data_IF_765648114340
#
_entry.id   IF_765648114340
#
_cell.length_a   1.000
_cell.length_b   1.000
_cell.length_c   1.000
_cell.angle_alpha   90.00
_cell.angle_beta   90.00
_cell.angle_gamma   90.00
#
_symmetry.space_group_name_H-M   'P 1'
#
loop_
_entity.id
_entity.type
_entity.pdbx_description
1 polymer ?
#
# COMPACT_ATOMS: atom_id res chain seq x y z
N UNK A 1 -33.66 -8.43 20.99
CA UNK A 1 -33.46 -6.38 21.53
C UNK A 1 -31.97 -6.84 22.06
N UNK A 2 -32.35 -7.26 23.38
CA UNK A 2 -30.71 -7.28 24.21
C UNK A 2 -29.69 -8.53 24.12
N UNK A 3 -30.30 -9.41 23.26
CA UNK A 3 -29.60 -10.76 22.36
C UNK A 3 -29.15 -10.47 21.54
N UNK A 4 -30.15 -9.44 20.36
CA UNK A 4 -29.04 -9.10 19.05
C UNK A 4 -28.42 -7.83 19.30
N UNK A 5 -28.84 -6.96 20.58
CA UNK A 5 -27.48 -6.00 20.79
C UNK A 5 -25.82 -6.74 21.23
N UNK A 6 -26.15 -7.96 22.15
CA UNK A 6 -24.97 -8.32 22.74
C UNK A 6 -24.30 -9.46 21.64
N UNK A 7 -24.28 -10.31 20.79
CA UNK A 7 -24.66 -10.49 19.50
C UNK A 7 -23.97 -9.94 18.68
N UNK A 8 -24.30 -8.09 18.07
CA UNK A 8 -23.13 -7.30 17.61
C UNK A 8 -22.12 -6.78 18.15
N UNK A 9 -22.39 -6.15 19.63
CA UNK A 9 -21.22 -6.19 20.79
C UNK A 9 -20.46 -7.60 20.30
N UNK A 10 -20.43 -8.68 20.43
CA UNK A 10 -19.47 -9.30 20.60
C UNK A 10 -18.86 -9.59 19.44
N UNK A 11 -19.08 -9.88 18.34
CA UNK A 11 -19.22 -10.13 17.05
C UNK A 11 -18.42 -8.74 16.33
N UNK A 12 -18.53 -7.78 16.92
CA UNK A 12 -17.82 -6.38 16.67
C UNK A 12 -16.45 -6.12 17.27
N UNK A 13 -16.81 -6.79 18.89
CA UNK A 13 -15.61 -6.84 19.78
C UNK A 13 -14.41 -7.69 19.05
N UNK A 14 -14.86 -8.48 18.52
CA UNK A 14 -14.26 -10.11 18.18
C UNK A 14 -13.40 -9.43 17.14
N UNK A 15 -13.77 -8.51 16.01
CA UNK A 15 -13.56 -8.43 14.68
C UNK A 15 -12.33 -6.99 15.07
N UNK A 16 -12.73 -5.96 16.23
CA UNK A 16 -11.83 -5.07 15.85
C UNK A 16 -10.89 -5.42 16.85
N UNK A 17 -10.60 -6.69 18.20
CA UNK A 17 -9.82 -7.25 18.56
C UNK A 17 -8.66 -8.14 17.36
N UNK A 18 -9.28 -9.06 17.11
CA UNK A 18 -8.32 -9.87 15.95
C UNK A 18 -7.96 -9.32 14.57
N UNK A 19 -8.89 -8.63 13.80
CA UNK A 19 -8.19 -7.56 12.81
C UNK A 19 -7.00 -6.30 13.27
N UNK A 20 -7.39 -5.62 14.60
CA UNK A 20 -7.00 -4.85 14.64
C UNK A 20 -5.21 -5.10 15.49
N UNK A 21 -5.04 -6.27 15.75
CA UNK A 21 -3.37 -6.92 16.22
C UNK A 21 -3.25 -6.87 15.09
N UNK A 22 -3.66 -7.22 13.95
CA UNK A 22 -2.75 -7.74 12.60
C UNK A 22 -2.68 -6.41 11.96
N UNK A 23 -3.16 -5.22 11.94
CA UNK A 23 -3.35 -4.14 11.55
C UNK A 23 -2.17 -3.95 12.37
N UNK A 24 -2.13 -3.83 13.34
CA UNK A 24 -0.85 -2.69 14.34
C UNK A 24 0.10 -3.26 13.99
N UNK A 25 0.28 -4.38 14.25
CA UNK A 25 1.52 -5.19 13.76
C UNK A 25 2.02 -5.17 12.67
N UNK A 26 1.49 -5.41 11.61
CA UNK A 26 1.60 -4.97 10.12
C UNK A 26 2.07 -3.48 10.09
N UNK A 27 1.45 -2.47 10.59
CA UNK A 27 1.80 -1.00 10.34
C UNK A 27 3.31 -1.24 10.83
N UNK A 28 3.26 -1.32 12.48
CA UNK A 28 4.87 -1.24 12.99
C UNK A 28 5.70 -2.00 12.03
N UNK A 29 5.97 -2.98 11.68
CA UNK A 29 6.64 -3.79 10.58
C UNK A 29 7.00 -2.61 9.54
N UNK A 30 5.72 -1.67 8.79
CA UNK A 30 5.96 -1.29 7.48
C UNK A 30 6.83 0.29 8.32
N UNK A 31 6.32 0.56 9.35
CA UNK A 31 6.96 2.05 9.88
C UNK A 31 8.40 1.72 10.11
N UNK A 32 8.78 0.66 10.50
CA UNK A 32 10.32 -0.01 10.57
C UNK A 32 10.93 0.07 9.30
N UNK A 33 10.31 -0.53 8.73
CA UNK A 33 10.47 -1.08 7.02
C UNK A 33 11.05 0.39 6.13
N UNK A 34 9.50 1.42 6.43
CA UNK A 34 10.00 2.81 5.75
C UNK A 34 11.02 3.93 6.80
N UNK A 35 11.42 3.48 8.29
CA UNK A 35 12.05 4.63 8.97
C UNK A 35 13.65 3.92 8.43
N UNK A 36 13.73 2.62 7.94
CA UNK A 36 15.15 2.30 7.93
C UNK A 36 15.50 1.73 6.28
N UNK A 37 16.50 2.41 5.84
CA UNK A 37 17.38 2.37 4.56
C UNK A 37 18.73 1.37 4.34
N UNK A 38 19.10 1.04 3.70
CA UNK A 38 20.44 -0.19 3.75
C UNK A 38 21.51 0.82 3.19
N UNK A 39 22.59 0.38 4.04
CA UNK A 39 23.63 1.46 4.08
C UNK A 39 24.23 3.25 4.22
N UNK A 40 25.15 3.82 3.54
CA UNK A 40 24.66 4.84 3.37
C UNK A 40 24.01 6.18 2.91
N UNK A 41 22.86 5.50 2.16
CA UNK A 41 21.79 5.96 1.09
C UNK A 41 21.26 7.38 1.91
N UNK A 42 20.84 7.40 3.37
CA UNK A 42 20.35 7.88 4.21
C UNK A 42 20.85 9.27 4.40
N UNK A 43 22.19 9.12 4.32
CA UNK A 43 23.41 9.91 5.07
C UNK A 43 23.68 10.81 3.44
N UNK A 44 23.83 10.21 2.99
CA UNK A 44 24.05 10.85 1.00
C UNK A 44 22.94 11.47 0.96
N UNK A 45 21.32 11.40 1.32
CA UNK A 45 20.12 12.20 1.32
C UNK A 45 20.37 13.72 2.21
N UNK A 46 20.88 13.04 3.44
CA UNK A 46 21.07 14.38 4.39
C UNK A 46 22.27 15.57 3.71
N UNK A 47 23.36 14.52 3.40
CA UNK A 47 24.27 15.93 2.75
C UNK A 47 23.70 16.24 1.08
N UNK A 48 23.42 15.80 0.03
CA UNK A 48 22.23 16.03 -0.87
C UNK A 48 21.58 17.09 -0.77
N UNK A 49 20.89 17.23 0.76
CA UNK A 49 20.01 18.59 1.34
C UNK A 49 20.57 19.56 1.69
N UNK A 50 22.12 18.97 2.79
CA UNK A 50 23.05 19.84 3.23
C UNK A 50 22.77 21.25 3.01
N UNK A 51 23.38 21.34 1.71
CA UNK A 51 23.08 22.59 0.63
C UNK A 51 21.56 22.85 -0.22
N UNK A 52 20.67 23.87 0.73
CA UNK A 52 19.68 23.96 0.19
C UNK A 52 19.39 24.53 -0.99
N UNK A 53 18.71 23.54 -2.17
CA UNK A 53 18.25 24.93 -3.39
C UNK A 53 17.43 26.42 -2.63
N UNK A 54 18.92 27.76 -3.60
CA UNK A 54 17.72 28.56 -3.13
C UNK A 54 16.64 29.19 -3.51
N UNK A 55 15.58 29.39 -2.94
CA UNK A 55 14.49 30.17 -2.71
C UNK A 55 13.02 28.69 -2.19
N UNK A 56 13.22 27.72 -1.62
CA UNK A 56 12.35 26.88 -0.64
C UNK A 56 12.32 26.96 0.28
N UNK A 57 10.96 26.94 0.74
CA UNK A 57 10.42 27.01 2.40
C UNK A 57 11.22 25.81 2.86
N UNK A 58 11.68 25.82 4.45
CA UNK A 58 12.13 25.38 5.30
C UNK A 58 11.57 23.45 5.13
N UNK A 59 9.91 24.17 5.63
CA UNK A 59 9.30 22.85 5.56
C UNK A 59 8.95 22.24 4.21
N UNK A 60 8.96 22.36 3.09
CA UNK A 60 9.08 21.88 1.48
C UNK A 60 10.20 21.14 1.46
N UNK A 61 11.58 21.79 1.72
CA UNK A 61 12.74 20.82 2.05
C UNK A 61 12.70 19.53 2.87
N UNK A 62 12.36 19.70 4.35
CA UNK A 62 11.78 18.65 5.30
C UNK A 62 11.46 17.34 4.38
N UNK A 63 9.99 17.77 3.71
CA UNK A 63 9.04 17.16 3.20
C UNK A 63 9.86 16.30 2.29
N UNK A 64 10.64 16.71 1.12
CA UNK A 64 11.06 16.07 -0.19
C UNK A 64 12.59 15.14 0.90
N UNK A 65 13.25 15.85 1.53
CA UNK A 65 14.30 15.04 2.25
C UNK A 65 13.23 13.40 2.54
N UNK A 66 12.11 13.47 3.37
CA UNK A 66 11.28 12.31 3.92
C UNK A 66 10.67 11.39 2.69
N UNK A 67 10.28 12.34 1.87
CA UNK A 67 9.58 11.75 0.23
C UNK A 67 10.90 10.64 -0.14
N UNK A 68 13.01 11.40 -0.26
CA UNK A 68 13.44 10.65 -0.75
C UNK A 68 14.01 9.68 0.00
N UNK A 69 14.19 10.12 1.57
CA UNK A 69 14.57 8.75 2.50
C UNK A 69 13.22 7.67 2.28
N UNK A 70 11.75 8.26 2.15
CA UNK A 70 11.29 7.01 2.29
C UNK A 70 11.23 5.80 0.92
N UNK A 71 11.59 6.69 -0.14
CA UNK A 71 11.98 5.90 -1.28
C UNK A 71 13.20 5.26 -0.92
N UNK A 72 14.02 5.41 -0.37
CA UNK A 72 15.46 4.67 -0.35
C UNK A 72 15.02 3.78 0.94
N UNK A 73 14.06 3.66 1.44
CA UNK A 73 14.07 2.56 2.36
C UNK A 73 14.24 1.02 2.13
N UNK A 74 13.49 0.20 2.57
CA UNK A 74 13.65 -1.24 2.65
C UNK A 74 12.24 -1.32 2.22
N UNK A 75 11.44 -0.55 2.57
CA UNK A 75 9.82 -0.77 1.89
C UNK A 75 9.52 0.28 0.56
N UNK A 76 10.23 1.09 0.77
CA UNK A 76 10.42 1.78 -0.62
C UNK A 76 11.24 0.83 -1.70
N UNK A 77 12.39 0.31 -1.99
CA UNK A 77 12.86 -0.69 -2.47
C UNK A 77 11.69 -1.69 -3.08
N UNK A 78 11.54 -2.46 -1.85
CA UNK A 78 10.12 -3.67 -2.24
C UNK A 78 8.82 -2.85 -3.06
N UNK A 79 8.53 -1.56 -2.75
CA UNK A 79 7.67 -1.22 -3.24
C UNK A 79 8.50 -1.22 -5.12
N UNK A 80 9.05 -0.38 -5.47
CA UNK A 80 9.94 -0.52 -6.73
C UNK A 80 10.15 -1.57 -7.25
N UNK A 81 10.54 -2.65 -6.25
CA UNK A 81 10.91 -4.18 -7.08
C UNK A 81 9.55 -4.22 -7.68
N UNK A 82 8.20 -4.21 -7.09
CA UNK A 82 6.79 -4.60 -7.81
C UNK A 82 6.20 -3.84 -8.79
N UNK A 83 6.67 -2.81 -8.64
CA UNK A 83 6.38 -1.47 -9.61
C UNK A 83 6.48 -1.75 -11.33
N UNK A 84 7.63 -2.21 -11.47
CA UNK A 84 7.32 -2.72 -13.12
C UNK A 84 5.82 -3.47 -13.55
N UNK A 85 5.68 -4.35 -12.44
CA UNK A 85 4.62 -4.95 -12.99
C UNK A 85 3.21 -4.25 -12.74
N UNK A 86 3.22 -3.76 -12.03
CA UNK A 86 1.81 -2.93 -11.48
C UNK A 86 1.58 -1.23 -12.15
N UNK A 87 2.65 -1.03 -12.82
CA UNK A 87 2.96 0.27 -13.54
C UNK A 87 2.19 0.54 -14.52
N UNK A 88 1.76 -0.76 -15.37
CA UNK A 88 1.20 -0.41 -16.35
C UNK A 88 -0.68 -0.37 -16.16
N UNK A 89 -1.19 -0.98 -14.83
CA UNK A 89 -2.46 -0.80 -14.31
C UNK A 89 -2.51 0.53 -13.73
N UNK A 90 -1.48 1.49 -13.83
CA UNK A 90 -1.71 2.86 -13.24
C UNK A 90 -1.57 3.13 -11.78
N UNK A 91 -0.67 2.26 -11.25
CA UNK A 91 -0.74 1.78 -9.75
C UNK A 91 0.98 2.35 -9.88
N UNK A 92 1.23 2.87 -8.44
CA UNK A 92 2.67 3.36 -8.16
C UNK A 92 2.99 2.13 -6.94
N UNK A 93 4.68 2.67 -6.97
CA UNK A 93 5.36 1.58 -5.99
C UNK A 93 4.40 2.09 -4.58
N UNK A 94 3.62 2.72 -4.21
CA UNK A 94 3.21 2.61 -2.73
C UNK A 94 1.92 2.08 -3.08
N UNK A 95 1.50 2.08 -3.98
CA UNK A 95 -0.01 1.34 -4.21
C UNK A 95 0.27 -0.32 -3.94
N UNK A 96 1.84 -0.45 -5.11
CA UNK A 96 2.49 -1.94 -4.92
C UNK A 96 2.40 -2.80 -3.14
N UNK A 97 2.78 -1.56 -2.51
CA UNK A 97 3.14 -1.86 -1.25
C UNK A 97 1.85 -2.55 0.22
N UNK A 98 0.78 -1.55 -0.69
CA UNK A 98 -0.59 -1.35 -0.06
C UNK A 98 -1.19 -3.01 -1.05
N UNK A 99 -0.75 -3.47 -2.15
CA UNK A 99 -1.13 -4.85 -2.39
C UNK A 99 -0.72 -5.99 -2.02
N UNK A 100 0.48 -5.70 -1.22
CA UNK A 100 1.50 -6.85 -1.11
C UNK A 100 0.88 -7.15 0.51
N UNK A 101 0.64 -6.05 1.53
CA UNK A 101 0.36 -6.08 2.66
C UNK A 101 -0.95 -6.50 2.78
N UNK A 102 -1.86 -6.18 1.55
CA UNK A 102 -3.46 -6.05 1.78
C UNK A 102 -3.60 -8.00 1.37
N UNK A 103 -2.42 -8.24 0.81
CA UNK A 103 -2.52 -10.20 1.24
C UNK A 103 -2.49 -10.58 2.17
N UNK A 104 -2.16 -10.28 3.41
CA UNK A 104 -1.86 -10.61 4.43
C UNK A 104 -3.11 -10.25 5.12
N UNK A 105 -4.05 -9.19 5.16
CA UNK A 105 -5.50 -9.06 5.92
C UNK A 105 -5.87 -7.65 4.56
N UNK A 106 -7.06 -8.20 3.88
CA UNK A 106 -7.84 -7.01 3.25
C UNK A 106 -7.76 -5.90 3.40
N UNK A 107 -7.90 -5.90 4.88
CA UNK A 107 -8.31 -4.19 5.34
C UNK A 107 -7.35 -3.95 5.73
N UNK A 108 -5.86 -4.44 5.74
CA UNK A 108 -4.95 -3.64 6.12
C UNK A 108 -4.57 -2.44 4.68
N UNK A 109 -5.04 -2.63 3.75
CA UNK A 109 -4.62 -1.54 3.09
C UNK A 109 -4.78 -0.37 3.19
N UNK A 110 -5.64 0.20 3.57
CA UNK A 110 -5.80 1.51 4.26
C UNK A 110 -4.93 1.53 5.41
N UNK A 111 -4.77 0.94 6.42
CA UNK A 111 -3.57 1.76 7.30
C UNK A 111 -2.43 1.54 6.65
N UNK A 112 -2.10 0.68 5.64
CA UNK A 112 -0.74 0.70 5.21
C UNK A 112 -0.21 1.82 4.00
N UNK A 113 -1.88 2.61 3.31
CA UNK A 113 -1.30 4.14 2.56
C UNK A 113 -1.42 4.74 3.31
N UNK A 114 -2.16 5.17 5.03
CA UNK A 114 -2.29 5.72 6.04
C UNK A 114 -0.47 5.64 6.75
N UNK A 115 -0.15 4.82 6.59
CA UNK A 115 1.34 4.57 7.13
C UNK A 115 2.39 5.32 6.64
N UNK A 116 2.48 5.27 5.07
CA UNK A 116 3.45 5.45 4.18
C UNK A 116 2.94 6.90 3.74
N UNK A 117 1.93 7.34 3.96
CA UNK A 117 1.88 8.96 3.36
C UNK A 117 2.31 9.76 4.56
N UNK A 118 1.63 9.15 5.60
CA UNK A 118 1.85 9.71 6.94
C UNK A 118 3.40 9.96 7.56
N UNK A 119 4.49 9.07 6.86
CA UNK A 119 5.99 8.85 6.82
C UNK A 119 6.12 9.91 5.54
N UNK A 120 5.42 10.37 4.43
CA UNK A 120 6.21 10.97 2.84
C UNK A 120 5.98 12.65 3.60
N UNK A 121 5.19 12.74 4.53
CA UNK A 121 4.50 14.42 4.59
C UNK A 121 5.58 14.83 5.53
N UNK A 122 6.21 14.23 6.63
CA UNK A 122 6.79 15.15 7.61
C UNK A 122 6.25 15.25 8.95
N UNK A 123 6.61 15.38 10.23
CA UNK A 123 6.33 15.34 11.03
C UNK A 123 4.95 16.87 11.51
N UNK A 124 5.39 17.87 10.83
CA UNK A 124 4.74 18.99 10.94
C UNK A 124 3.80 19.53 9.98
N UNK A 125 3.07 18.64 8.89
CA UNK A 125 2.21 18.68 8.04
C UNK A 125 0.96 18.12 8.39
N UNK A 126 0.06 19.08 8.55
CA UNK A 126 -1.09 18.62 9.02
C UNK A 126 -2.36 18.10 7.79
N UNK A 127 -2.38 17.96 6.98
CA UNK A 127 -2.71 17.71 5.63
C UNK A 127 -3.57 16.40 5.69
N UNK A 128 -4.46 16.32 5.21
CA UNK A 128 -5.36 15.30 5.45
C UNK A 128 -4.63 13.84 4.37
N UNK A 129 -4.59 12.88 5.37
CA UNK A 129 -4.27 12.00 3.93
C UNK A 129 -5.31 11.57 2.62
N UNK A 130 -6.13 12.13 2.50
CA UNK A 130 -6.94 12.28 1.24
C UNK A 130 -6.62 13.08 0.13
N UNK A 131 -6.16 14.90 0.78
CA UNK A 131 -5.31 15.77 0.40
C UNK A 131 -4.15 15.07 -0.09
N UNK A 132 -3.13 14.57 0.38
CA UNK A 132 -1.59 13.97 -0.05
C UNK A 132 -1.72 13.35 -0.93
N UNK A 133 -2.57 12.17 -1.31
CA UNK A 133 -2.81 11.21 -2.16
C UNK A 133 -3.61 12.13 -3.51
N UNK A 134 -4.46 12.68 -3.56
CA UNK A 134 -5.07 13.70 -4.42
C UNK A 134 -4.15 14.51 -4.86
N UNK A 135 -3.12 15.16 -4.24
CA UNK A 135 -1.56 15.84 -4.90
C UNK A 135 -0.73 14.66 -5.04
N UNK A 136 -0.41 13.36 -4.95
CA UNK A 136 0.61 12.53 -5.46
C UNK A 136 0.67 12.17 -6.74
N UNK A 137 1.80 12.59 -7.56
CA UNK A 137 2.11 12.94 -8.95
C UNK A 137 3.01 11.66 -9.18
N UNK A 138 2.97 10.89 -10.09
CA UNK A 138 3.86 10.16 -10.32
C UNK A 138 5.20 10.78 -10.94
N UNK A 139 6.58 10.41 -10.07
CA UNK A 139 8.09 11.13 -10.77
C UNK A 139 7.85 10.48 -12.11
N UNK A 140 8.00 9.78 -12.68
CA UNK A 140 8.09 9.94 -13.94
C UNK A 140 7.34 10.37 -15.02
N UNK A 141 5.80 10.55 -14.40
CA UNK A 141 4.85 10.90 -16.03
C UNK A 141 4.61 12.13 -15.81
N UNK A 142 4.60 12.48 -14.23
CA UNK A 142 4.35 14.12 -13.52
C UNK A 142 2.63 14.41 -13.64
N UNK A 143 1.74 13.12 -13.83
CA UNK A 143 0.44 12.93 -13.65
C UNK A 143 0.42 12.54 -12.50
N UNK A 144 -1.43 12.98 -11.81
CA UNK A 144 -2.05 12.27 -10.50
C UNK A 144 -1.94 10.78 -10.74
N UNK A 145 -1.58 10.09 -9.39
CA UNK A 145 -1.24 8.47 -9.65
C UNK A 145 -2.77 8.06 -9.37
N UNK A 146 -3.78 8.85 -8.33
CA UNK A 146 -4.77 8.98 -8.15
C UNK A 146 -6.30 9.32 -9.19
N UNK A 147 -6.11 8.69 -10.54
CA UNK A 147 -7.09 9.17 -11.72
C UNK A 147 -8.36 7.99 -11.29
N UNK A 148 -9.57 8.26 -12.03
CA UNK A 148 -11.02 7.69 -12.10
C UNK A 148 -10.50 6.27 -12.51
N UNK A 149 -9.60 6.26 -14.13
CA UNK A 149 -9.00 4.74 -14.74
C UNK A 149 -8.25 4.22 -13.48
N UNK A 150 -7.28 4.54 -12.49
CA UNK A 150 -6.47 3.95 -11.23
C UNK A 150 -7.83 3.75 -10.31
N UNK A 151 -8.60 4.55 -10.02
CA UNK A 151 -9.92 4.12 -8.95
C UNK A 151 -10.62 2.67 -9.58
N UNK A 152 -11.22 2.68 -10.83
CA UNK A 152 -11.84 1.70 -11.37
C UNK A 152 -11.08 0.17 -12.10
N UNK A 153 -9.67 0.26 -11.66
CA UNK A 153 -8.88 -0.29 -12.16
C UNK A 153 -9.02 -1.01 -10.53
N UNK A 154 -7.90 -0.16 -9.18
CA UNK A 154 -8.36 -1.17 -8.18
C UNK A 154 -9.24 -1.49 -7.41
N UNK A 155 -10.43 -1.22 -8.37
CA UNK A 155 -11.85 -1.65 -8.22
C UNK A 155 -12.14 -3.08 -8.55
N UNK A 156 -11.66 -3.18 -9.62
CA UNK A 156 -11.95 -4.44 -10.22
C UNK A 156 -10.96 -5.36 -9.96
N UNK A 157 -9.74 -5.33 -9.56
CA UNK A 157 -8.04 -5.49 -8.76
C UNK A 157 -8.75 -6.41 -7.61
N UNK A 158 -9.22 -5.06 -6.87
CA UNK A 158 -9.49 -6.49 -5.35
C UNK A 158 -10.95 -7.10 -5.51
N UNK A 159 -12.08 -7.05 -6.43
CA UNK A 159 -13.23 -8.01 -6.81
C UNK A 159 -13.01 -9.24 -7.63
N UNK A 160 -11.69 -9.25 -8.24
CA UNK A 160 -11.34 -10.61 -8.64
C UNK A 160 -9.86 -11.35 -7.71
N UNK A 161 -9.01 -10.60 -7.24
CA UNK A 161 -7.78 -11.13 -6.75
C UNK A 161 -8.28 -11.71 -5.07
N UNK A 162 -7.94 -12.61 -5.11
CA UNK A 162 -7.89 -13.80 -4.73
C UNK A 162 -6.86 -13.04 -3.42
N UNK A 163 -7.35 -12.71 -2.55
CA UNK A 163 -6.20 -12.24 -1.48
C UNK A 163 -6.66 -12.43 -0.07
N UNK A 164 -7.27 -13.72 0.07
CA UNK A 164 -7.78 -13.74 1.40
C UNK A 164 -7.17 -15.09 1.68
N UNK A 165 -6.19 -14.72 2.87
CA UNK A 165 -4.75 -16.22 3.30
C UNK A 165 -6.13 -17.28 4.10
N UNK A 166 -6.99 -16.68 4.50
CA UNK A 166 -8.48 -18.12 4.90
C UNK A 166 -8.93 -18.90 3.96
N UNK A 167 -8.91 -18.22 2.62
CA UNK A 167 -9.28 -19.45 1.77
C UNK A 167 -8.21 -20.09 0.89
N UNK A 168 -6.89 -19.95 1.35
CA UNK A 168 -6.00 -20.27 0.77
C UNK A 168 -5.70 -21.32 1.95
N UNK A 169 -5.94 -21.23 2.81
CA UNK A 169 -5.38 -22.25 4.22
C UNK A 169 -6.66 -23.35 4.08
N UNK A 170 -7.90 -23.14 3.89
CA UNK A 170 -8.72 -23.76 3.90
C UNK A 170 -8.57 -25.22 2.70
N UNK A 171 -8.54 -24.32 1.27
CA UNK A 171 -7.88 -25.05 0.07
C UNK A 171 -7.22 -25.69 0.38
N UNK A 172 -5.68 -25.17 1.04
CA UNK A 172 -4.58 -26.27 1.02
C UNK A 172 -4.60 -27.47 1.96
N UNK A 173 -5.97 -27.06 3.18
CA UNK A 173 -6.13 -28.28 4.11
C UNK A 173 -7.11 -29.65 3.55
N UNK A 174 -7.88 -28.96 2.73
CA UNK A 174 -8.75 -29.81 2.44
C UNK A 174 -8.19 -31.12 1.21
N UNK A 175 -7.18 -29.84 0.45
CA UNK A 175 -6.54 -30.65 -1.18
C UNK A 175 -5.48 -31.08 -0.35
N UNK A 176 -4.71 -31.04 0.53
CA UNK A 176 -3.81 -31.56 1.18
C UNK A 176 -2.33 -31.22 0.71
N UNK A 177 -2.64 -30.47 -0.29
CA UNK A 177 -1.55 -29.84 -1.68
C UNK A 177 -1.22 -28.32 -1.95
N UNK A 178 -0.03 -28.20 -2.00
CA UNK A 178 -0.12 -27.00 -2.45
C UNK A 178 -0.18 -26.71 -3.75
N UNK A 179 -0.42 -27.57 -4.75
CA UNK A 179 -1.12 -27.43 -6.04
C UNK A 179 -1.91 -26.69 -6.85
N UNK A 180 -3.31 -27.49 -5.71
CA UNK A 180 -4.42 -26.81 -6.10
C UNK A 180 -4.48 -24.77 -4.96
N UNK A 181 -4.26 -24.82 -3.94
CA UNK A 181 -4.45 -23.23 -4.15
C UNK A 181 -3.54 -22.27 -4.60
N UNK A 182 -2.37 -23.17 -5.60
CA UNK A 182 -1.49 -22.45 -5.78
C UNK A 182 -1.62 -21.22 -7.34
N UNK A 183 -2.44 -22.89 -7.81
CA UNK A 183 -3.06 -22.73 -9.91
C UNK A 183 -4.37 -21.81 -8.99
N UNK A 184 -5.08 -21.56 -8.29
CA UNK A 184 -5.96 -20.86 -7.75
C UNK A 184 -5.70 -19.42 -7.30
N UNK A 185 -4.69 -19.13 -6.95
CA UNK A 185 -4.32 -17.89 -6.90
C UNK A 185 -3.96 -17.16 -7.59
N UNK A 186 -2.63 -17.82 -8.59
CA UNK A 186 -2.33 -17.50 -10.05
C UNK A 186 -3.34 -17.10 -10.94
N UNK A 187 -4.44 -18.44 -11.04
CA UNK A 187 -5.47 -17.99 -12.41
C UNK A 187 -6.37 -16.98 -11.78
N UNK A 188 -6.50 -16.45 -10.48
CA UNK A 188 -7.73 -15.01 -9.83
C UNK A 188 -6.93 -14.32 -10.14
N UNK A 189 -5.57 -14.02 -9.69
CA UNK A 189 -4.68 -12.88 -9.68
C UNK A 189 -4.40 -12.64 -10.90
N UNK A 190 -4.29 -13.06 -12.18
CA UNK A 190 -3.83 -13.16 -13.42
C UNK A 190 -5.08 -12.87 -13.79
N UNK A 191 -6.81 -12.97 -13.87
CA UNK A 191 -7.74 -12.52 -14.20
C UNK A 191 -7.96 -11.18 -13.68
N UNK A 192 -7.55 -11.03 -12.55
CA UNK A 192 -7.57 -9.69 -12.16
C UNK A 192 -6.84 -8.72 -12.65
N UNK A 193 -5.94 -8.94 -12.63
CA UNK A 193 -4.70 -8.24 -13.06
C UNK A 193 -5.13 -7.58 -14.92
N UNK A 194 -5.64 -8.68 -15.42
CA UNK A 194 -5.76 -8.54 -16.82
C UNK A 194 -7.09 -7.58 -17.49
N UNK A 195 -8.11 -7.45 -16.17
CA UNK A 195 -9.31 -7.06 -16.19
C UNK A 195 -8.98 -5.15 -15.43
N UNK A 196 -8.16 -5.33 -14.41
CA UNK A 196 -7.96 -3.96 -14.06
C UNK A 196 -6.97 -3.52 -15.13
N UNK A 197 -6.02 -4.07 -15.96
CA UNK A 197 -5.27 -3.50 -17.16
C UNK A 197 -6.10 -3.08 -17.97
N UNK A 198 -6.86 -3.95 -18.82
CA UNK A 198 -7.89 -3.45 -19.69
C UNK A 198 -9.31 -2.36 -19.49
N UNK A 199 -8.95 -2.07 -17.72
CA UNK A 199 -10.10 -0.88 -17.62
C UNK A 199 -9.18 0.11 -17.70
N UNK A 200 -8.22 -0.27 -16.79
CA UNK A 200 -6.96 0.95 -16.70
C UNK A 200 -6.69 1.94 -18.50
N UNK A 201 -6.45 1.01 -19.10
CA UNK A 201 -6.24 1.27 -20.47
C UNK A 201 -7.57 1.63 -21.54
N UNK A 202 -9.05 1.43 -21.18
CA UNK A 202 -9.82 1.80 -22.04
C UNK A 202 -9.97 3.43 -21.07
N UNK A 203 -9.88 3.84 -20.09
CA UNK A 203 -10.57 4.77 -19.20
C UNK A 203 -9.32 5.53 -18.87
N UNK A 204 -8.27 5.63 -19.28
CA UNK A 204 -6.78 6.37 -19.41
C UNK A 204 -6.84 7.69 -19.92
#
# INVERSE_FOLDING_TARGET
>A
WKNVLFTMYEKSKTFVVEAGKVIIAISIVLWVLASYGPGDRFEQIENKYAQPPVGLSSSHIETLIASEKLENSYIGIMGRFIEPAIKPLGYDWKIGIALITSFAAREAFVGTMATIYSVDGGDEDTTTIRERMRNSKDPVSGLPVYTFATGISLMLFYAFAMQCMSTVAIVYRETKGWKWPVIQLVYMTLMAYIASLIAYQLLK
#
